data_IF_294103155964
#
_entry.id   IF_294103155964
#
_cell.length_a   1.000
_cell.length_b   1.000
_cell.length_c   1.000
_cell.angle_alpha   90.00
_cell.angle_beta   90.00
_cell.angle_gamma   90.00
#
_symmetry.space_group_name_H-M   'P 1'
#
loop_
_entity.id
_entity.type
_entity.pdbx_description
1 polymer ?
#
# COMPACT_ATOMS: atom_id res chain seq x y z
N UNK A 1 17.37 51.14 -56.16
CA UNK A 1 17.53 49.70 -55.44
C UNK A 1 16.69 49.10 -55.50
N UNK A 2 16.45 48.02 -56.31
CA UNK A 2 15.86 47.03 -56.20
C UNK A 2 15.59 46.10 -55.35
N UNK A 3 14.72 46.64 -54.57
CA UNK A 3 14.58 45.53 -53.30
C UNK A 3 13.94 44.39 -53.83
N UNK A 4 14.76 43.24 -53.68
CA UNK A 4 14.59 41.57 -54.04
C UNK A 4 13.66 40.94 -53.45
N UNK A 5 12.36 41.46 -54.04
CA UNK A 5 11.27 40.57 -53.50
C UNK A 5 11.06 39.45 -54.17
N UNK A 6 11.35 38.02 -53.61
CA UNK A 6 11.33 36.74 -53.85
C UNK A 6 10.02 36.46 -53.97
N UNK A 7 9.65 36.01 -54.48
CA UNK A 7 7.69 35.57 -54.61
C UNK A 7 7.19 34.85 -53.79
N UNK A 8 6.53 34.80 -53.04
CA UNK A 8 6.04 34.14 -51.85
C UNK A 8 5.27 32.95 -52.43
N UNK A 9 5.35 31.54 -51.63
CA UNK A 9 4.59 30.34 -51.93
C UNK A 9 3.44 30.94 -51.59
N UNK A 10 2.60 30.47 -52.92
CA UNK A 10 1.05 30.52 -52.86
C UNK A 10 0.69 29.24 -52.93
N UNK A 11 -0.14 28.98 -51.55
CA UNK A 11 -1.02 27.79 -51.31
C UNK A 11 -2.69 27.99 -51.40
N UNK A 12 -3.12 26.95 -52.17
CA UNK A 12 -4.59 27.30 -52.31
C UNK A 12 -5.51 27.02 -50.94
N UNK A 13 -5.17 26.42 -49.67
CA UNK A 13 -5.18 26.13 -48.32
C UNK A 13 -4.69 25.84 -47.69
N UNK A 14 -5.03 26.39 -46.03
CA UNK A 14 -4.34 26.43 -44.84
C UNK A 14 -3.90 25.03 -45.00
N UNK A 15 -4.78 23.58 -45.22
CA UNK A 15 -5.08 22.41 -44.74
C UNK A 15 -3.50 21.56 -45.66
N UNK A 16 -3.42 22.18 -47.22
CA UNK A 16 -2.36 22.16 -47.88
C UNK A 16 -1.14 21.97 -47.14
N UNK A 17 -0.88 23.00 -46.30
CA UNK A 17 0.56 23.28 -45.54
C UNK A 17 0.31 22.68 -44.19
N UNK A 18 -0.67 21.99 -43.54
CA UNK A 18 -1.23 21.13 -42.65
C UNK A 18 -0.16 19.80 -43.24
N UNK A 19 -0.93 19.21 -44.89
CA UNK A 19 -0.96 18.10 -45.38
C UNK A 19 0.82 17.92 -45.60
N UNK A 20 1.49 19.15 -46.02
CA UNK A 20 2.73 18.84 -46.26
C UNK A 20 3.94 18.26 -45.13
N UNK A 21 3.38 19.49 -43.67
CA UNK A 21 4.14 19.08 -42.50
C UNK A 21 3.77 17.64 -42.27
N UNK A 22 2.45 17.68 -42.32
CA UNK A 22 2.07 15.62 -41.71
C UNK A 22 3.12 14.15 -42.53
N UNK A 23 3.07 15.13 -44.23
CA UNK A 23 4.04 14.03 -45.04
C UNK A 23 5.02 14.11 -44.71
N UNK A 24 5.81 15.29 -44.42
CA UNK A 24 7.28 15.00 -43.91
C UNK A 24 7.69 14.21 -42.92
N UNK A 25 6.37 14.41 -42.01
CA UNK A 25 6.78 13.65 -40.40
C UNK A 25 6.44 11.91 -40.72
N UNK A 26 5.64 11.95 -41.31
CA UNK A 26 5.42 10.50 -42.04
C UNK A 26 6.20 9.71 -42.70
N UNK A 27 6.71 10.49 -43.47
CA UNK A 27 8.18 9.97 -44.66
C UNK A 27 9.11 9.91 -43.37
N UNK A 28 9.22 11.22 -42.84
CA UNK A 28 10.97 11.02 -41.59
C UNK A 28 10.96 9.60 -41.18
N UNK A 29 9.41 9.14 -40.07
CA UNK A 29 9.34 8.05 -39.98
C UNK A 29 9.70 6.81 -40.41
N UNK A 30 8.86 6.84 -41.57
CA UNK A 30 8.90 5.75 -42.53
C UNK A 30 10.62 5.57 -42.52
N UNK A 31 11.23 6.67 -42.46
CA UNK A 31 12.90 6.50 -42.79
C UNK A 31 13.80 6.37 -42.42
N UNK A 32 13.14 6.87 -41.25
CA UNK A 32 13.91 6.25 -39.52
C UNK A 32 13.45 4.66 -39.19
N UNK A 33 12.40 4.07 -40.02
CA UNK A 33 12.12 2.89 -39.34
C UNK A 33 12.67 1.98 -40.38
N UNK A 34 12.84 2.71 -41.76
CA UNK A 34 13.69 1.40 -42.72
C UNK A 34 15.14 1.05 -42.38
N UNK A 35 16.10 2.31 -41.86
CA UNK A 35 16.85 2.69 -41.19
C UNK A 35 17.44 2.45 -39.72
N UNK A 36 16.67 1.54 -39.34
CA UNK A 36 17.07 2.07 -37.79
C UNK A 36 15.50 1.19 -37.53
N UNK A 37 15.16 -0.41 -37.97
CA UNK A 37 14.28 -1.28 -37.46
C UNK A 37 13.75 -1.43 -36.01
N UNK A 38 12.52 -1.36 -35.96
CA UNK A 38 11.93 -1.60 -34.45
C UNK A 38 12.77 -2.71 -34.22
N UNK A 39 13.21 -3.87 -34.91
CA UNK A 39 13.08 -5.21 -34.67
C UNK A 39 14.89 -5.57 -34.26
N UNK A 40 15.80 -4.36 -34.63
CA UNK A 40 17.11 -4.38 -34.26
C UNK A 40 17.72 -4.68 -32.77
N UNK A 41 16.62 -3.78 -31.92
CA UNK A 41 16.69 -3.64 -30.52
C UNK A 41 16.91 -4.77 -29.86
N UNK A 42 17.80 -5.76 -29.46
CA UNK A 42 18.55 -6.89 -28.97
C UNK A 42 16.65 -6.79 -27.34
N UNK A 43 16.64 -5.75 -27.01
CA UNK A 43 16.50 -5.65 -25.46
C UNK A 43 14.17 -5.64 -25.62
N UNK A 44 14.30 -5.70 -26.81
CA UNK A 44 12.54 -5.34 -26.87
C UNK A 44 11.82 -3.72 -25.87
N UNK A 45 12.75 -2.79 -26.15
CA UNK A 45 12.56 -1.86 -25.71
C UNK A 45 12.15 -0.77 -26.89
N UNK A 46 12.51 0.99 -26.15
CA UNK A 46 12.58 1.96 -27.17
C UNK A 46 14.27 1.94 -27.41
N UNK A 47 14.82 1.90 -28.68
CA UNK A 47 15.98 1.95 -28.99
C UNK A 47 16.91 3.12 -28.66
N UNK A 48 17.40 4.00 -28.00
CA UNK A 48 17.66 5.33 -27.34
C UNK A 48 18.27 5.68 -28.39
N UNK A 49 19.34 5.50 -29.35
CA UNK A 49 19.32 5.70 -30.20
C UNK A 49 18.53 6.68 -31.54
N UNK A 50 17.66 5.64 -31.74
CA UNK A 50 16.49 5.92 -32.52
C UNK A 50 15.58 6.96 -32.27
N UNK A 51 15.15 6.50 -30.79
CA UNK A 51 14.82 8.22 -30.22
C UNK A 51 15.13 9.07 -30.27
N UNK A 52 16.90 9.34 -30.06
CA UNK A 52 17.42 10.56 -30.47
C UNK A 52 17.32 10.98 -31.41
N UNK A 53 17.13 10.50 -32.44
CA UNK A 53 17.22 10.86 -34.33
C UNK A 53 15.95 11.23 -34.64
N UNK A 54 15.12 10.77 -34.22
CA UNK A 54 13.41 10.94 -34.26
C UNK A 54 13.11 12.30 -33.68
N UNK A 55 13.71 12.74 -32.14
CA UNK A 55 13.61 14.13 -31.77
C UNK A 55 13.95 15.27 -32.40
N UNK A 56 15.52 14.77 -32.69
CA UNK A 56 16.22 15.94 -33.72
C UNK A 56 15.36 16.09 -35.44
N UNK A 57 14.98 15.09 -35.77
CA UNK A 57 14.48 15.13 -37.13
C UNK A 57 13.53 15.89 -36.93
N UNK A 58 12.21 15.87 -35.81
CA UNK A 58 11.06 16.74 -35.56
C UNK A 58 11.75 17.90 -34.70
N UNK A 59 12.35 18.50 -34.62
CA UNK A 59 12.82 19.59 -33.92
C UNK A 59 13.24 20.27 -35.35
N UNK A 60 14.16 19.01 -36.25
CA UNK A 60 14.15 19.82 -37.49
C UNK A 60 13.62 20.55 -38.13
N UNK A 61 12.51 19.75 -38.69
CA UNK A 61 11.14 20.02 -39.22
C UNK A 61 10.38 20.82 -38.95
N UNK A 62 10.05 20.91 -38.06
CA UNK A 62 9.44 22.27 -36.90
C UNK A 62 10.46 23.56 -37.24
N UNK A 63 12.06 23.42 -37.11
CA UNK A 63 13.01 24.80 -37.37
C UNK A 63 12.63 24.98 -38.80
N UNK A 64 12.41 23.92 -39.73
CA UNK A 64 12.12 24.14 -40.82
C UNK A 64 10.73 25.28 -41.89
N UNK A 65 10.34 24.64 -41.38
CA UNK A 65 8.41 25.16 -41.70
C UNK A 65 8.34 26.31 -40.49
N UNK A 66 8.94 26.35 -39.70
CA UNK A 66 8.80 27.74 -38.68
C UNK A 66 9.83 28.88 -39.62
N UNK A 67 10.61 28.77 -40.14
CA UNK A 67 11.44 29.30 -41.24
C UNK A 67 11.27 29.34 -42.44
N UNK A 68 10.48 28.69 -42.80
CA UNK A 68 9.58 29.16 -44.25
C UNK A 68 7.96 29.84 -44.05
N UNK A 69 7.71 29.75 -43.12
CA UNK A 69 6.10 30.71 -42.78
C UNK A 69 6.20 31.74 -43.28
N UNK A 70 7.24 32.65 -43.04
CA UNK A 70 7.15 33.83 -43.64
C UNK A 70 7.10 34.19 -45.31
N UNK A 71 7.67 33.00 -46.09
CA UNK A 71 7.71 32.88 -47.80
C UNK A 71 6.84 32.27 -47.74
N UNK A 72 5.66 31.79 -47.16
CA UNK A 72 4.13 31.48 -47.88
C UNK A 72 3.23 32.48 -47.70
N UNK A 73 1.95 32.05 -48.29
CA UNK A 73 0.77 32.80 -48.62
C UNK A 73 -0.21 32.16 -48.81
N UNK A 74 -1.26 32.28 -47.91
CA UNK A 74 -2.14 31.18 -48.75
C UNK A 74 -3.36 32.55 -49.01
N UNK A 75 -3.71 32.03 -50.16
CA UNK A 75 -5.04 33.05 -50.64
C UNK A 75 -5.07 34.94 -50.55
N UNK A 76 -3.23 34.69 -50.66
CA UNK A 76 -2.71 36.37 -50.47
C UNK A 76 -3.17 36.74 -48.80
N UNK A 77 -3.48 36.32 -47.87
CA UNK A 77 -2.86 36.21 -46.67
C UNK A 77 -1.70 35.57 -46.28
N UNK A 78 -1.06 36.27 -45.44
CA UNK A 78 0.58 36.30 -44.78
C UNK A 78 0.58 35.42 -43.42
N UNK A 79 1.54 34.85 -43.32
CA UNK A 79 1.94 34.20 -42.01
C UNK A 79 1.72 35.51 -40.40
N UNK A 80 1.77 36.62 -40.48
CA UNK A 80 1.72 37.84 -39.75
C UNK A 80 0.10 38.08 -39.78
N UNK A 81 -1.29 37.10 -40.51
CA UNK A 81 -2.28 37.37 -40.27
C UNK A 81 -2.73 37.16 -39.28
N UNK A 82 -3.95 37.57 -38.44
CA UNK A 82 -4.47 36.81 -37.13
C UNK A 82 -5.53 35.95 -37.53
N UNK A 83 -5.87 35.82 -38.68
CA UNK A 83 -6.54 34.80 -39.23
C UNK A 83 -5.82 33.90 -39.28
N UNK A 84 -4.53 33.11 -39.33
CA UNK A 84 -3.71 31.71 -39.65
C UNK A 84 -2.40 32.52 -38.85
N UNK A 85 -2.87 32.18 -37.34
CA UNK A 85 -1.70 31.92 -36.32
C UNK A 85 -0.28 30.75 -36.43
N UNK A 86 0.61 31.03 -36.79
CA UNK A 86 1.41 30.38 -36.64
C UNK A 86 2.42 30.72 -35.55
N UNK A 87 2.72 29.77 -35.27
CA UNK A 87 2.83 27.89 -34.92
C UNK A 87 1.18 27.63 -34.73
N UNK A 88 0.53 28.20 -34.53
CA UNK A 88 -0.73 27.32 -33.68
C UNK A 88 -1.56 26.74 -34.60
N UNK A 89 -1.11 26.74 -35.53
CA UNK A 89 -2.06 25.25 -36.72
C UNK A 89 -1.38 24.33 -36.82
N UNK A 90 0.17 24.12 -36.02
CA UNK A 90 0.63 23.06 -35.96
C UNK A 90 0.89 22.59 -34.59
N UNK A 91 1.15 23.24 -33.88
CA UNK A 91 1.15 23.09 -31.80
C UNK A 91 -0.02 23.18 -31.26
N UNK A 92 -0.50 23.63 -31.18
CA UNK A 92 -2.18 23.66 -31.02
C UNK A 92 -2.24 22.11 -31.06
N UNK A 93 -2.39 21.64 -30.18
CA UNK A 93 -3.31 20.69 -29.53
C UNK A 93 -4.69 20.52 -31.07
N UNK A 94 -4.70 20.64 -32.32
CA UNK A 94 -6.18 20.38 -32.90
C UNK A 94 -6.77 19.32 -32.04
N UNK A 95 -7.92 19.61 -31.06
CA UNK A 95 -8.86 19.03 -30.70
C UNK A 95 -9.71 18.38 -31.36
N UNK A 96 -8.76 17.68 -32.76
CA UNK A 96 -10.18 16.69 -33.35
C UNK A 96 -10.59 15.96 -32.17
N UNK A 97 -11.77 15.83 -31.78
CA UNK A 97 -12.22 15.22 -30.87
C UNK A 97 -12.29 14.00 -31.62
N UNK A 98 -11.42 13.11 -31.14
CA UNK A 98 -11.09 12.23 -31.63
C UNK A 98 -12.86 11.33 -31.18
N UNK A 99 -13.57 10.69 -31.99
CA UNK A 99 -14.81 10.07 -31.76
C UNK A 99 -14.64 8.98 -31.69
N UNK A 100 -14.31 7.82 -30.62
CA UNK A 100 -13.88 6.71 -30.22
C UNK A 100 -15.19 6.62 -30.30
N UNK A 101 -15.56 5.16 -30.93
CA UNK A 101 -16.58 4.46 -31.23
C UNK A 101 -16.75 4.02 -29.66
N UNK A 102 -18.33 4.31 -29.14
CA UNK A 102 -18.67 4.18 -28.02
C UNK A 102 -18.52 2.54 -27.81
N UNK A 103 -17.57 1.75 -27.38
CA UNK A 103 -17.99 0.27 -27.11
C UNK A 103 -18.59 -0.23 -26.02
N UNK A 104 -20.00 -0.33 -26.15
CA UNK A 104 -21.17 -0.88 -25.42
C UNK A 104 -20.77 -2.04 -24.46
N UNK A 105 -19.92 -3.01 -24.75
CA UNK A 105 -19.13 -4.06 -24.06
C UNK A 105 -18.64 -3.19 -22.95
N UNK A 106 -17.70 -2.10 -23.45
CA UNK A 106 -16.77 -2.11 -21.99
C UNK A 106 -17.54 -1.12 -20.88
N UNK A 107 -18.58 -0.25 -21.75
CA UNK A 107 -19.45 0.24 -20.92
C UNK A 107 -20.64 -0.64 -20.30
N UNK A 108 -21.29 -1.71 -20.65
CA UNK A 108 -22.00 -2.54 -20.08
C UNK A 108 -20.73 -3.30 -18.45
N UNK A 109 -19.41 -3.90 -18.79
CA UNK A 109 -18.78 -4.35 -17.78
C UNK A 109 -18.62 -2.68 -16.83
N UNK A 110 -18.10 -1.56 -17.28
CA UNK A 110 -18.30 -0.96 -16.21
C UNK A 110 -19.22 -0.41 -15.18
N UNK A 111 -20.85 0.08 -15.91
CA UNK A 111 -22.10 -0.27 -15.18
C UNK A 111 -22.12 -1.32 -13.94
N UNK A 112 -21.61 -2.83 -14.72
CA UNK A 112 -21.60 -3.60 -13.61
C UNK A 112 -20.51 -4.13 -12.35
N UNK A 113 -19.23 -3.66 -12.57
CA UNK A 113 -17.96 -3.54 -11.50
C UNK A 113 -18.97 -2.40 -10.62
N UNK A 114 -19.30 -1.07 -11.17
CA UNK A 114 -19.91 -0.45 -10.30
C UNK A 114 -21.17 -0.67 -9.40
N UNK A 115 -21.77 -1.34 -10.15
CA UNK A 115 -22.92 -2.31 -8.69
C UNK A 115 -22.41 -3.19 -8.16
N UNK A 116 -21.60 -3.64 -8.46
CA UNK A 116 -20.42 -4.35 -7.35
C UNK A 116 -19.83 -4.08 -6.78
N UNK A 117 -19.41 -2.63 -6.64
CA UNK A 117 -18.76 -1.99 -5.72
C UNK A 117 -19.49 -1.32 -4.80
N UNK A 118 -20.63 -0.57 -5.09
CA UNK A 118 -21.69 -0.36 -4.30
C UNK A 118 -22.19 -1.68 -3.40
N UNK A 119 -22.53 -2.25 -4.06
CA UNK A 119 -23.13 -4.30 -3.23
C UNK A 119 -22.06 -4.20 -2.26
N UNK A 120 -20.80 -4.58 -2.74
CA UNK A 120 -19.62 -4.32 -1.60
C UNK A 120 -19.46 -3.69 -0.43
N UNK A 121 -19.50 -2.36 -1.17
CA UNK A 121 -19.46 -0.82 0.10
C UNK A 121 -20.64 -1.39 1.16
N UNK A 122 -22.23 -1.73 0.48
CA UNK A 122 -23.16 -1.83 1.57
C UNK A 122 -22.69 -3.26 2.65
N UNK A 123 -22.64 -4.17 1.99
CA UNK A 123 -21.97 -5.43 2.53
C UNK A 123 -20.90 -5.07 3.68
N UNK A 124 -19.71 -4.36 3.34
CA UNK A 124 -18.96 -4.31 4.44
C UNK A 124 -19.27 -3.28 5.01
N UNK A 125 -20.12 -1.92 5.27
CA UNK A 125 -20.75 -1.56 5.78
C UNK A 125 -21.55 -1.84 7.24
N UNK A 126 -22.54 -3.05 6.55
CA UNK A 126 -23.12 -4.15 7.48
C UNK A 126 -22.42 -4.69 8.28
N UNK A 127 -21.56 -5.65 7.45
CA UNK A 127 -20.10 -6.44 8.24
C UNK A 127 -19.87 -5.39 9.47
N UNK A 128 -19.76 -4.36 9.05
CA UNK A 128 -18.97 -3.61 10.50
C UNK A 128 -19.84 -3.34 11.42
N UNK A 129 -20.78 -3.01 11.08
CA UNK A 129 -22.11 -2.72 12.37
C UNK A 129 -22.49 -3.91 12.79
N UNK A 130 -22.84 -5.33 12.31
CA UNK A 130 -23.31 -6.59 13.21
C UNK A 130 -22.71 -7.47 13.42
N UNK A 131 -21.02 -7.38 12.77
CA UNK A 131 -19.88 -8.43 13.03
C UNK A 131 -19.24 -8.49 14.58
N UNK A 132 -19.42 -7.24 14.97
CA UNK A 132 -18.74 -6.95 16.37
C UNK A 132 -19.62 -7.95 17.74
N UNK A 133 -20.83 -7.28 16.82
CA UNK A 133 -22.24 -7.46 18.05
C UNK A 133 -22.60 -8.88 17.97
N UNK A 134 -22.42 -9.68 16.97
CA UNK A 134 -22.87 -11.24 16.56
C UNK A 134 -21.62 -11.83 17.43
N UNK A 135 -20.81 -11.40 17.42
CA UNK A 135 -19.41 -11.79 17.86
C UNK A 135 -19.03 -11.99 18.96
N UNK A 136 -19.49 -10.62 19.81
CA UNK A 136 -19.73 -10.68 21.33
C UNK A 136 -20.68 -11.18 21.52
N UNK A 137 -22.07 -11.39 21.22
CA UNK A 137 -23.34 -12.22 21.80
C UNK A 137 -22.83 -13.97 21.70
N UNK A 138 -22.15 -14.60 20.65
CA UNK A 138 -21.54 -16.03 20.89
C UNK A 138 -20.48 -16.11 21.42
N UNK A 139 -19.38 -15.25 21.92
CA UNK A 139 -18.35 -15.64 22.98
C UNK A 139 -19.57 -15.25 24.55
N UNK A 140 -20.23 -14.62 24.47
CA UNK A 140 -21.02 -13.89 25.81
C UNK A 140 -21.88 -15.51 26.13
N UNK A 141 -22.57 -16.48 24.92
CA UNK A 141 -22.89 -17.70 25.08
C UNK A 141 -22.59 -18.76 25.50
N UNK A 142 -20.99 -18.78 24.70
CA UNK A 142 -19.96 -20.03 25.00
C UNK A 142 -19.96 -19.34 26.53
N UNK A 143 -19.59 -18.47 27.11
CA UNK A 143 -18.86 -17.84 28.28
C UNK A 143 -20.07 -18.78 29.34
N UNK A 144 -21.94 -18.17 29.17
CA UNK A 144 -22.90 -18.77 29.91
C UNK A 144 -22.85 -20.32 30.25
N UNK A 145 -22.49 -20.56 28.89
CA UNK A 145 -22.43 -22.45 28.62
C UNK A 145 -21.64 -22.86 29.93
N UNK A 146 -20.01 -22.41 29.89
CA UNK A 146 -19.23 -22.91 30.39
C UNK A 146 -19.49 -22.68 32.13
N UNK A 147 -20.06 -21.03 32.14
CA UNK A 147 -20.19 -21.33 34.02
C UNK A 147 -21.77 -21.85 34.19
N UNK A 148 -22.58 -22.50 33.45
CA UNK A 148 -23.81 -23.56 33.94
C UNK A 148 -23.00 -24.94 33.93
N UNK A 149 -22.18 -25.15 33.35
CA UNK A 149 -21.27 -26.29 33.61
C UNK A 149 -20.13 -26.41 34.43
N UNK A 150 -19.51 -25.61 34.77
CA UNK A 150 -18.73 -25.20 35.97
C UNK A 150 -19.72 -25.23 37.50
N UNK A 151 -21.11 -24.56 37.06
CA UNK A 151 -21.65 -24.35 38.51
C UNK A 151 -22.21 -25.76 38.55
N UNK A 152 -23.12 -26.48 37.63
CA UNK A 152 -23.27 -27.82 37.87
C UNK A 152 -22.09 -28.61 38.15
N UNK A 153 -21.02 -28.54 37.98
CA UNK A 153 -19.53 -29.76 38.60
C UNK A 153 -19.43 -29.27 39.78
N UNK A 154 -19.72 -27.50 40.51
CA UNK A 154 -19.48 -27.55 41.66
C UNK A 154 -20.61 -28.01 42.54
N UNK A 155 -22.06 -27.73 42.13
CA UNK A 155 -23.08 -28.64 43.08
C UNK A 155 -23.08 -30.24 43.02
N UNK A 156 -22.50 -30.64 42.33
CA UNK A 156 -22.27 -32.42 42.34
C UNK A 156 -20.96 -32.57 43.32
N UNK A 157 -19.86 -31.53 43.11
CA UNK A 157 -18.81 -31.98 43.99
C UNK A 157 -20.00 -31.40 45.16
N UNK A 158 -20.26 -30.31 45.85
CA UNK A 158 -20.82 -29.92 47.50
C UNK A 158 -22.00 -31.43 47.44
N UNK A 159 -22.61 -31.76 46.62
CA UNK A 159 -23.46 -33.06 46.88
C UNK A 159 -22.48 -34.41 47.62
N UNK A 160 -21.68 -34.29 46.60
CA UNK A 160 -20.78 -36.03 46.90
C UNK A 160 -20.38 -35.36 48.51
N UNK A 161 -19.82 -34.00 48.65
CA UNK A 161 -18.70 -33.86 50.00
C UNK A 161 -19.94 -33.89 51.34
N UNK A 162 -21.27 -33.28 50.71
CA UNK A 162 -22.80 -33.54 51.89
C UNK A 162 -22.72 -34.82 52.09
N UNK A 163 -22.98 -36.02 50.73
CA UNK A 163 -22.77 -37.31 51.34
C UNK A 163 -22.04 -38.43 52.01
N UNK A 164 -20.66 -37.57 51.56
CA UNK A 164 -19.75 -38.50 52.45
C UNK A 164 -19.41 -38.01 54.53
N UNK A 165 -19.84 -36.40 53.91
CA UNK A 165 -20.07 -35.87 55.69
C UNK A 165 -21.23 -36.86 56.44
N UNK A 166 -22.42 -37.13 55.95
CA UNK A 166 -23.26 -37.80 56.59
C UNK A 166 -22.81 -39.03 56.65
N UNK A 167 -22.33 -40.02 55.83
CA UNK A 167 -21.73 -41.23 56.05
C UNK A 167 -20.62 -41.23 56.96
N UNK A 168 -19.80 -40.13 56.86
CA UNK A 168 -18.57 -40.33 58.03
C UNK A 168 -19.39 -40.04 59.79
N UNK A 169 -20.57 -39.09 59.64
CA UNK A 169 -21.41 -38.91 61.25
C UNK A 169 -22.04 -40.07 61.26
N UNK A 170 -22.66 -40.94 60.61
CA UNK A 170 -23.45 -42.36 60.48
C UNK A 170 -22.30 -43.48 61.37
N UNK A 171 -21.12 -43.32 60.91
CA UNK A 171 -19.73 -44.56 60.76
C UNK A 171 -19.01 -44.22 62.08
N UNK A 172 -19.51 -42.90 62.82
CA UNK A 172 -19.31 -42.83 64.71
C UNK A 172 -19.80 -42.90 65.53
N UNK A 173 -21.43 -43.46 65.72
CA UNK A 173 -22.10 -43.52 66.06
C UNK A 173 -21.82 -45.64 66.70
N UNK A 174 -21.16 -46.16 65.40
CA UNK A 174 -21.16 -47.43 66.28
C UNK A 174 -19.65 -47.63 66.48
N UNK A 175 -19.00 -47.09 67.33
CA UNK A 175 -17.96 -47.47 67.91
C UNK A 175 -17.73 -46.91 69.27
N UNK A 176 -17.57 -47.35 70.49
CA UNK A 176 -17.34 -46.94 71.76
C UNK A 176 -18.08 -46.20 72.57
N UNK A 177 -18.73 -47.23 73.71
CA UNK A 177 -19.05 -47.37 74.98
C UNK A 177 -17.83 -46.89 75.73
N UNK A 178 -17.90 -46.05 76.96
CA UNK A 178 -17.48 -45.97 77.88
C UNK A 178 -16.07 -45.05 78.20
N UNK A 179 -15.30 -44.28 78.28
CA UNK A 179 -14.44 -44.04 79.46
C UNK A 179 -14.83 -42.24 80.15
N UNK A 180 -15.23 -42.50 81.57
CA UNK A 180 -14.72 -41.35 82.33
C UNK A 180 -13.64 -40.33 81.85
N UNK A 181 -13.74 -39.05 81.79
CA UNK A 181 -12.49 -37.99 81.80
C UNK A 181 -13.24 -36.82 82.38
N UNK A 182 -12.63 -36.39 83.55
CA UNK A 182 -12.81 -35.18 84.49
C UNK A 182 -13.57 -33.67 83.63
N UNK A 183 -14.14 -32.95 84.55
CA UNK A 183 -14.54 -31.64 83.96
C UNK A 183 -13.07 -31.03 84.46
N UNK A 184 -12.70 -29.88 83.14
CA UNK A 184 -12.29 -28.80 83.41
C UNK A 184 -12.39 -27.34 82.91
N UNK A 185 -12.73 -26.73 83.53
CA UNK A 185 -12.70 -25.02 83.35
C UNK A 185 -12.69 -24.57 82.07
N UNK A 186 -13.60 -22.60 82.49
CA UNK A 186 -13.71 -21.82 81.00
C UNK A 186 -12.09 -21.61 81.06
N UNK A 187 -12.64 -21.34 79.53
CA UNK A 187 -11.39 -19.86 78.81
C UNK A 187 -11.10 -20.05 77.44
N UNK A 188 -12.06 -18.55 76.54
CA UNK A 188 -11.76 -18.32 75.57
C UNK A 188 -12.57 -18.81 74.20
N UNK A 189 -13.45 -18.35 73.96
CA UNK A 189 -14.64 -17.91 72.80
C UNK A 189 -13.53 -17.76 71.71
N UNK A 190 -12.70 -17.76 71.45
CA UNK A 190 -12.09 -17.56 69.99
C UNK A 190 -12.80 -17.90 68.77
N UNK A 191 -13.36 -17.63 68.14
CA UNK A 191 -14.26 -17.74 66.93
C UNK A 191 -13.00 -18.05 65.51
N UNK A 192 -12.42 -19.57 65.43
CA UNK A 192 -12.16 -19.33 64.39
C UNK A 192 -12.56 -19.33 62.95
N UNK A 193 -12.77 -18.41 62.84
CA UNK A 193 -12.96 -18.14 61.15
C UNK A 193 -11.15 -19.10 60.27
N UNK A 194 -12.03 -20.59 60.05
CA UNK A 194 -10.97 -21.00 58.80
C UNK A 194 -11.20 -19.96 57.92
N UNK A 195 -10.12 -19.30 57.75
CA UNK A 195 -9.62 -18.69 56.67
C UNK A 195 -9.60 -20.00 55.58
N UNK A 196 -10.33 -19.99 54.27
CA UNK A 196 -10.85 -20.79 52.92
C UNK A 196 -9.14 -20.31 52.75
N UNK A 197 -8.34 -21.43 52.65
CA UNK A 197 -6.93 -21.38 52.00
C UNK A 197 -6.60 -20.43 50.63
N UNK A 198 -5.46 -19.98 50.42
CA UNK A 198 -5.45 -18.99 48.69
C UNK A 198 -5.81 -20.58 47.88
N UNK A 199 -6.83 -20.12 47.00
CA UNK A 199 -7.19 -20.91 45.97
C UNK A 199 -5.80 -20.56 45.33
N UNK A 200 -5.33 -21.66 44.92
CA UNK A 200 -4.24 -21.92 43.90
C UNK A 200 -4.48 -21.47 43.09
N UNK A 201 -4.27 -20.07 42.13
CA UNK A 201 -4.71 -19.53 41.41
C UNK A 201 -3.88 -20.54 40.32
N UNK A 202 -5.04 -21.65 39.94
CA UNK A 202 -4.36 -22.44 38.62
C UNK A 202 -3.92 -21.55 37.39
N UNK A 203 -2.74 -21.52 37.33
CA UNK A 203 -2.30 -20.63 36.23
C UNK A 203 -2.76 -20.97 34.77
N UNK A 204 -3.90 -20.14 34.70
CA UNK A 204 -4.87 -19.85 33.06
C UNK A 204 -4.06 -20.15 32.47
N UNK A 205 -3.81 -21.48 31.83
CA UNK A 205 -2.94 -22.23 30.62
C UNK A 205 -3.78 -20.86 29.25
N UNK A 206 -3.34 -20.07 29.25
CA UNK A 206 -3.68 -19.35 27.87
C UNK A 206 -3.30 -19.99 26.63
N UNK A 207 -3.83 -20.67 25.83
CA UNK A 207 -4.00 -21.62 25.07
C UNK A 207 -3.89 -20.30 23.76
N UNK A 208 -3.45 -19.71 23.62
CA UNK A 208 -3.46 -18.96 22.53
C UNK A 208 -2.74 -19.46 21.36
N UNK A 209 -3.69 -19.63 20.43
CA UNK A 209 -3.79 -19.95 19.10
C UNK A 209 -2.38 -19.26 17.95
N UNK A 210 -1.39 -20.52 18.11
CA UNK A 210 -0.12 -20.09 17.80
C UNK A 210 -0.19 -20.31 15.80
N UNK A 211 -1.40 -19.79 15.10
CA UNK A 211 -1.64 -20.35 13.59
C UNK A 211 -1.35 -22.04 13.77
N UNK A 212 -0.06 -22.66 12.50
CA UNK A 212 0.13 -23.71 12.48
C UNK A 212 1.34 -24.08 13.51
N UNK A 213 1.21 -25.49 13.47
CA UNK A 213 2.21 -26.73 14.44
C UNK A 213 3.46 -26.19 14.54
N UNK A 214 4.20 -26.25 13.38
CA UNK A 214 5.30 -25.86 12.90
C UNK A 214 5.51 -24.24 13.29
N UNK A 215 4.40 -23.13 13.18
CA UNK A 215 4.79 -21.98 13.57
C UNK A 215 5.01 -21.62 14.87
N UNK A 216 3.70 -22.13 15.62
CA UNK A 216 3.69 -22.62 17.43
C UNK A 216 5.33 -22.89 17.78
N UNK A 217 5.80 -24.04 17.03
CA UNK A 217 7.26 -24.59 17.48
C UNK A 217 8.00 -23.47 17.26
N UNK A 218 8.16 -22.56 16.17
CA UNK A 218 8.99 -21.69 15.71
C UNK A 218 9.03 -20.71 16.94
N UNK A 219 7.60 -20.00 17.67
CA UNK A 219 7.71 -18.85 18.64
C UNK A 219 7.91 -19.84 20.06
N UNK A 220 7.63 -21.23 20.01
CA UNK A 220 8.73 -21.34 21.66
C UNK A 220 10.38 -21.74 21.28
N UNK A 221 10.50 -21.85 20.05
CA UNK A 221 11.53 -21.76 19.69
C UNK A 221 12.61 -20.54 20.32
N UNK A 222 11.82 -19.69 19.60
CA UNK A 222 12.12 -18.52 20.00
C UNK A 222 13.15 -17.74 18.45
N UNK A 223 12.67 -18.59 17.58
CA UNK A 223 13.13 -18.56 16.21
C UNK A 223 13.17 -16.85 15.67
N UNK A 224 10.38 -17.12 15.93
CA UNK A 224 10.56 -15.80 15.15
C UNK A 224 10.23 -14.76 16.14
N UNK A 225 10.81 -15.02 17.28
CA UNK A 225 10.86 -13.45 17.92
C UNK A 225 12.67 -12.86 17.05
N UNK A 226 13.75 -13.75 17.15
CA UNK A 226 14.78 -13.39 16.53
C UNK A 226 14.49 -12.35 15.05
N UNK A 227 13.31 -13.40 14.26
CA UNK A 227 12.91 -12.45 12.75
C UNK A 227 12.25 -11.06 13.20
N UNK A 228 11.85 -10.92 14.09
CA UNK A 228 11.08 -9.69 14.35
C UNK A 228 11.92 -8.50 15.10
N UNK A 229 12.50 -9.04 15.99
CA UNK A 229 13.45 -8.05 16.39
C UNK A 229 14.69 -7.62 14.95
N UNK A 230 15.20 -8.58 14.29
CA UNK A 230 16.11 -8.09 13.50
C UNK A 230 15.07 -7.04 11.81
N UNK A 231 13.60 -7.44 12.23
CA UNK A 231 12.71 -6.36 11.44
C UNK A 231 13.06 -5.32 11.72
N UNK A 232 12.03 -5.41 12.99
CA UNK A 232 12.49 -4.22 14.12
C UNK A 232 13.79 -2.90 13.95
N UNK A 233 15.04 -3.81 14.05
CA UNK A 233 16.34 -3.02 13.78
C UNK A 233 16.62 -2.30 12.39
N UNK A 234 16.06 -3.43 11.31
CA UNK A 234 15.98 -2.84 10.09
C UNK A 234 15.32 -1.63 9.88
N UNK A 235 13.96 -1.77 10.59
CA UNK A 235 12.65 -0.88 10.03
C UNK A 235 13.91 0.42 10.99
N UNK A 236 14.09 0.53 12.15
CA UNK A 236 15.03 1.35 13.13
C UNK A 236 15.58 1.80 12.27
N UNK A 237 16.79 1.49 11.72
CA UNK A 237 17.55 1.56 10.58
C UNK A 237 17.23 2.34 9.38
N UNK A 238 15.93 1.90 8.89
CA UNK A 238 15.62 2.71 8.18
C UNK A 238 15.23 4.09 8.51
N UNK A 239 14.07 4.18 9.78
CA UNK A 239 13.89 5.44 9.78
C UNK A 239 15.00 6.02 10.81
N UNK A 240 16.37 5.93 11.03
CA UNK A 240 17.12 6.70 11.06
C UNK A 240 17.62 6.68 12.69
N UNK A 241 16.75 6.10 13.49
CA UNK A 241 16.61 6.48 15.13
C UNK A 241 17.95 5.12 15.28
N UNK A 242 19.28 5.86 15.79
CA UNK A 242 20.26 4.93 16.33
C UNK A 242 19.81 4.84 17.42
N UNK A 243 20.22 2.96 17.79
CA UNK A 243 19.74 2.58 19.14
C UNK A 243 20.58 3.50 20.07
N UNK A 244 20.56 3.84 21.02
CA UNK A 244 21.31 5.01 22.02
C UNK A 244 21.88 3.70 22.81
N UNK A 245 23.18 2.97 22.45
CA UNK A 245 23.47 2.13 23.33
C UNK A 245 24.49 1.07 23.01
N UNK A 246 25.13 1.12 21.52
CA UNK A 246 25.86 0.69 20.68
C UNK A 246 27.28 1.49 20.74
N UNK A 247 28.39 1.12 21.38
CA UNK A 247 29.82 1.67 21.41
C UNK A 247 30.12 1.23 20.14
N UNK A 248 30.05 2.05 18.61
CA UNK A 248 30.68 2.12 17.65
C UNK A 248 32.11 3.01 17.41
N UNK A 249 32.97 2.47 16.97
CA UNK A 249 34.21 3.06 16.94
C UNK A 249 34.34 4.07 15.85
N UNK A 250 34.76 5.55 16.10
CA UNK A 250 34.74 7.02 15.51
C UNK A 250 36.19 6.74 14.30
N UNK A 251 35.62 5.78 13.40
CA UNK A 251 36.29 6.47 11.77
C UNK A 251 35.67 5.84 11.18
N UNK A 252 34.46 7.26 10.22
CA UNK A 252 34.14 6.53 8.79
C UNK A 252 32.53 7.47 9.02
N UNK A 253 32.56 8.70 7.88
CA UNK A 253 31.50 9.67 7.22
C UNK A 253 30.07 9.20 7.97
N UNK A 254 29.78 10.36 9.19
CA UNK A 254 28.37 10.10 9.68
C UNK A 254 27.43 10.60 8.83
N UNK A 255 26.05 9.43 8.11
CA UNK A 255 24.99 9.78 7.31
C UNK A 255 24.12 8.55 7.75
N UNK A 256 24.30 7.76 8.78
CA UNK A 256 23.35 6.58 8.39
C UNK A 256 21.97 6.62 9.65
N UNK A 257 22.24 7.98 10.21
CA UNK A 257 20.68 8.75 10.99
C UNK A 257 19.18 8.98 10.70
N UNK A 258 19.21 8.96 9.08
CA UNK A 258 17.80 8.92 8.70
C UNK A 258 17.77 8.23 6.93
N UNK A 259 18.19 6.92 6.53
CA UNK A 259 18.49 6.40 5.51
C UNK A 259 17.53 6.90 5.06
N UNK A 260 15.97 6.91 5.12
CA UNK A 260 14.85 7.21 3.96
C UNK A 260 14.44 8.43 3.89
N UNK A 261 15.28 9.33 4.51
CA UNK A 261 14.99 11.06 4.31
C UNK A 261 15.83 11.42 3.81
N UNK A 262 17.36 10.61 3.90
CA UNK A 262 18.70 11.04 3.68
C UNK A 262 18.77 10.84 1.83
N UNK A 263 17.81 9.39 1.39
CA UNK A 263 17.62 8.75 0.18
C UNK A 263 16.89 10.14 -0.61
N UNK A 264 15.90 10.18 0.22
CA UNK A 264 14.62 11.19 -0.41
C UNK A 264 15.03 12.52 -0.92
N UNK A 265 15.98 12.87 0.04
CA UNK A 265 16.52 14.51 -0.30
C UNK A 265 17.73 14.39 -1.28
N UNK A 266 18.53 12.89 -1.37
CA UNK A 266 19.80 13.18 -2.61
C UNK A 266 19.23 12.77 -3.70
N UNK A 267 17.78 11.92 -3.32
CA UNK A 267 16.67 11.62 -5.08
C UNK A 267 16.00 12.98 -5.62
N UNK A 268 15.21 13.73 -5.08
CA UNK A 268 15.37 15.26 -5.18
C UNK A 268 15.92 16.10 -5.59
N UNK A 269 17.28 15.92 -5.05
CA UNK A 269 18.71 16.70 -5.58
C UNK A 269 19.15 15.99 -6.98
N UNK A 270 18.82 15.30 -6.75
CA UNK A 270 19.19 14.83 -8.28
C UNK A 270 18.75 15.03 -9.31
N UNK A 271 17.07 14.60 -9.06
CA UNK A 271 15.95 15.02 -10.24
C UNK A 271 16.00 16.44 -10.48
N UNK A 272 16.41 17.57 -9.31
CA UNK A 272 16.67 18.80 -9.92
C UNK A 272 17.75 19.24 -10.45
N UNK A 273 18.71 18.74 -10.34
CA UNK A 273 19.92 18.65 -10.77
C UNK A 273 20.25 18.30 -12.58
N UNK A 274 19.38 17.39 -12.69
CA UNK A 274 18.56 16.62 -13.84
C UNK A 274 17.91 18.26 -14.33
N UNK A 275 16.86 18.88 -13.86
CA UNK A 275 16.54 19.90 -14.89
C UNK A 275 16.94 21.13 -14.85
N UNK A 276 17.69 21.19 -13.82
CA UNK A 276 18.68 22.54 -14.32
C UNK A 276 19.97 22.40 -15.59
N UNK A 277 20.53 20.86 -15.43
CA UNK A 277 21.22 20.45 -16.47
C UNK A 277 20.65 20.40 -17.88
N UNK A 278 18.83 20.16 -17.96
CA UNK A 278 18.15 20.67 -19.13
C UNK A 278 17.92 21.34 -19.48
N UNK A 279 17.55 22.21 -18.55
CA UNK A 279 17.37 24.34 -18.48
C UNK A 279 18.65 24.77 -19.35
N UNK A 280 19.67 24.50 -18.48
CA UNK A 280 20.95 24.63 -19.01
C UNK A 280 21.64 24.44 -20.50
N UNK A 281 20.90 23.04 -20.86
CA UNK A 281 21.02 22.88 -22.28
C UNK A 281 20.23 23.70 -22.97
N UNK A 282 18.89 23.75 -22.93
CA UNK A 282 18.28 24.76 -23.47
C UNK A 282 18.57 26.02 -23.79
N UNK A 283 19.27 26.29 -22.78
CA UNK A 283 19.76 28.07 -22.91
C UNK A 283 20.73 28.41 -23.15
N UNK A 284 21.32 27.39 -24.04
CA UNK A 284 23.01 27.50 -24.82
C UNK A 284 22.48 27.33 -25.99
N UNK A 285 21.41 26.77 -26.21
CA UNK A 285 21.41 26.56 -27.97
C UNK A 285 20.07 28.12 -28.46
#
# INVERSE_FOLDING_TARGET
>A
MSTDHHRKIELQSPADFTYLYANTVALSRAKLDLHLPPSANPNDGPDPMRERVRELVDEYINRTFNSASPSISINGLDSTSPEWPFPAAFTAPTEQVEYEAYDGKLASRVTSLYAQLESLTTTVAQLRRDAPGRAAKAYAEQLRRALREDEQETEEEEEEEEMKEEEDEEGQQQQGGDQDTEMTDAGSTTASTQRKGPMTRSRAKLEVSLGTENEAERWRSGEMAEVYEDALRTLLRLQGEGVSGAEVDSSGDGADGNALSSTLGKAERAGRAVEVVEKKKDKKK
#
